data_IF_371918913242
#
_entry.id   IF_371918913242
#
_cell.length_a   1.000
_cell.length_b   1.000
_cell.length_c   1.000
_cell.angle_alpha   90.00
_cell.angle_beta   90.00
_cell.angle_gamma   90.00
#
_symmetry.space_group_name_H-M   'P 1'
#
loop_
_entity.id
_entity.type
_entity.pdbx_description
1 polymer ?
#
# COMPACT_ATOMS: atom_id res chain seq x y z
N UNK A 1 -2.73 -5.76 12.62
CA UNK A 1 -1.68 -4.42 12.28
C UNK A 1 -0.23 -4.84 13.26
N UNK A 2 0.98 -4.94 12.31
CA UNK A 2 2.24 -5.18 12.00
C UNK A 2 2.59 -4.23 13.21
N UNK A 3 2.99 -4.77 14.36
CA UNK A 3 3.63 -3.24 15.40
C UNK A 3 5.12 -3.84 15.71
N UNK A 4 5.77 -2.66 14.58
CA UNK A 4 6.95 -2.21 14.85
C UNK A 4 6.78 -1.01 15.88
N UNK A 5 7.90 -1.33 16.57
CA UNK A 5 8.73 -0.23 17.64
C UNK A 5 9.73 0.67 16.44
N UNK A 6 9.79 2.14 17.16
CA UNK A 6 10.58 2.97 16.17
C UNK A 6 11.88 2.53 16.32
N UNK A 7 12.28 1.95 17.02
CA UNK A 7 14.02 1.16 16.83
C UNK A 7 13.87 0.44 15.52
N UNK A 8 13.22 -0.37 16.00
CA UNK A 8 13.14 -2.06 14.80
C UNK A 8 12.88 -0.87 13.25
N UNK A 9 11.76 -0.09 12.87
CA UNK A 9 11.93 1.04 11.88
C UNK A 9 12.99 1.38 11.16
N UNK A 10 14.12 2.14 12.21
CA UNK A 10 14.95 2.47 11.95
C UNK A 10 16.41 1.69 11.29
N UNK A 11 16.28 0.54 12.13
CA UNK A 11 17.58 -0.72 12.13
C UNK A 11 16.61 -1.49 10.65
N UNK A 12 15.97 -1.18 10.01
CA UNK A 12 15.43 -1.53 8.86
C UNK A 12 15.44 -0.61 7.85
N UNK A 13 15.16 0.68 8.09
CA UNK A 13 15.72 1.89 7.17
C UNK A 13 17.38 2.39 6.66
N UNK A 14 17.88 1.43 7.89
CA UNK A 14 19.57 1.32 7.67
C UNK A 14 20.29 0.11 6.65
N UNK A 15 19.16 -0.64 6.37
CA UNK A 15 19.83 -2.07 5.56
C UNK A 15 18.92 -1.26 4.23
N UNK A 16 19.89 -0.10 3.19
CA UNK A 16 19.48 0.42 1.89
C UNK A 16 18.89 -0.47 0.94
N UNK A 17 19.89 -1.37 0.74
CA UNK A 17 19.85 -2.67 -0.27
C UNK A 17 18.63 -2.90 -0.36
N UNK A 18 18.02 -3.56 0.66
CA UNK A 18 16.66 -4.29 0.77
C UNK A 18 15.12 -2.85 0.51
N UNK A 19 15.47 -1.88 0.21
CA UNK A 19 14.82 -0.98 0.34
C UNK A 19 14.45 -0.50 -1.37
N UNK A 20 13.13 -0.94 -1.58
CA UNK A 20 12.46 -0.93 -2.80
C UNK A 20 11.57 0.33 -3.16
N UNK A 21 11.81 1.40 -3.75
CA UNK A 21 10.96 2.70 -3.74
C UNK A 21 10.33 2.25 -5.43
N UNK A 22 9.26 1.96 -5.38
CA UNK A 22 8.44 2.12 -7.09
C UNK A 22 6.96 2.26 -6.62
N UNK A 23 6.38 2.53 -7.87
CA UNK A 23 5.04 3.21 -8.25
C UNK A 23 3.95 2.02 -8.88
N UNK A 24 2.73 2.44 -8.78
CA UNK A 24 2.23 1.45 -9.59
C UNK A 24 1.34 2.30 -10.52
N UNK A 25 1.42 1.90 -12.03
CA UNK A 25 1.22 2.62 -13.08
C UNK A 25 -0.13 1.88 -13.44
N UNK A 26 -1.44 2.79 -14.05
CA UNK A 26 -1.69 1.48 -15.03
C UNK A 26 -2.88 2.79 -15.52
N UNK A 27 -3.65 1.94 -16.64
CA UNK A 27 -5.20 3.23 -17.05
C UNK A 27 -6.29 3.08 -16.13
N UNK A 28 -6.92 4.29 -16.30
CA UNK A 28 -8.09 4.28 -15.65
C UNK A 28 -8.90 3.02 -15.43
N UNK A 29 -9.83 2.68 -14.67
CA UNK A 29 -10.61 0.93 -14.84
C UNK A 29 -9.88 0.35 -14.73
N UNK A 30 -8.08 0.40 -14.67
CA UNK A 30 -7.16 -1.22 -14.99
C UNK A 30 -7.03 -1.97 -13.61
N UNK A 31 -7.69 -1.93 -12.31
CA UNK A 31 -7.54 -2.39 -11.04
C UNK A 31 -6.33 -1.95 -10.64
N UNK A 32 -5.90 -0.49 -10.89
CA UNK A 32 -5.00 -0.28 -9.43
C UNK A 32 -5.02 -0.15 -8.53
N UNK A 33 -6.35 -0.09 -8.08
CA UNK A 33 -6.33 0.30 -6.60
C UNK A 33 -6.57 -1.19 -6.08
N UNK A 34 -7.00 -2.43 -6.59
CA UNK A 34 -7.64 -3.24 -6.05
C UNK A 34 -5.60 -3.97 -6.31
N UNK A 35 -5.30 -4.07 -6.56
CA UNK A 35 -4.11 -4.60 -7.01
C UNK A 35 -3.23 -3.95 -5.19
N UNK A 36 -3.04 -2.70 -5.76
CA UNK A 36 -2.58 -1.82 -4.28
C UNK A 36 -3.27 -2.18 -2.99
N UNK A 37 -4.67 -2.07 -2.42
CA UNK A 37 -5.23 -3.20 -1.50
C UNK A 37 -4.74 -4.50 -1.41
N UNK A 38 -4.62 -5.61 -2.48
CA UNK A 38 -3.93 -7.06 -2.11
C UNK A 38 -2.44 -6.97 -1.92
N UNK A 39 -2.01 -5.78 -2.19
CA UNK A 39 -0.26 -6.00 -1.45
C UNK A 39 -0.64 -5.40 0.37
N UNK A 40 -1.30 -4.72 0.44
CA UNK A 40 -1.67 -4.18 1.55
C UNK A 40 -2.63 -4.48 2.88
N UNK A 41 -3.29 -5.87 2.35
CA UNK A 41 -3.91 -6.90 2.74
C UNK A 41 -2.71 -8.21 3.17
N UNK A 42 -1.98 -8.39 1.99
CA UNK A 42 -0.96 -9.58 2.06
C UNK A 42 0.23 -9.25 3.04
N UNK A 43 0.40 -7.55 3.37
CA UNK A 43 1.20 -6.94 4.38
C UNK A 43 0.98 -7.18 5.58
N UNK A 44 -0.32 -7.59 5.53
CA UNK A 44 -1.23 -7.35 7.11
C UNK A 44 -1.73 -6.30 7.76
N UNK A 45 -2.28 -5.40 6.65
CA UNK A 45 -2.66 -4.02 7.02
C UNK A 45 -3.86 -4.10 7.30
N UNK A 46 -4.55 -4.56 6.44
CA UNK A 46 -5.93 -4.35 5.78
C UNK A 46 -6.05 -6.12 6.13
N UNK A 47 -7.76 -6.06 6.05
CA UNK A 47 -8.06 -7.38 6.08
C UNK A 47 -8.49 -7.86 4.58
N UNK A 48 -8.42 -9.26 4.45
CA UNK A 48 -8.23 -9.71 3.01
C UNK A 48 -9.59 -9.27 1.76
N UNK A 49 -10.84 -9.33 2.72
CA UNK A 49 -11.65 -9.83 2.29
C UNK A 49 -12.29 -8.30 1.97
N UNK A 50 -12.15 -7.34 2.39
CA UNK A 50 -12.37 -6.06 2.78
C UNK A 50 -11.02 -5.32 1.01
N UNK A 51 -10.18 -5.87 0.90
CA UNK A 51 -9.27 -5.49 -0.40
C UNK A 51 -9.97 -5.28 -1.60
N UNK A 52 -9.64 -3.96 -2.25
CA UNK A 52 -10.43 -3.41 -3.57
C UNK A 52 -11.50 -2.34 -3.23
N UNK A 53 -12.51 -3.17 -2.08
CA UNK A 53 -13.34 -2.64 -1.54
C UNK A 53 -13.16 -1.17 -0.50
N UNK A 54 -11.87 -0.78 -0.12
CA UNK A 54 -11.60 0.22 1.10
C UNK A 54 -10.57 1.00 0.57
N UNK A 55 -10.04 0.90 -0.76
CA UNK A 55 -9.15 1.76 -1.98
C UNK A 55 -8.63 2.45 -1.12
N UNK A 56 -7.27 1.74 0.17
CA UNK A 56 -6.78 2.57 1.07
C UNK A 56 -5.84 3.85 0.28
N UNK A 57 -5.46 3.66 -0.81
CA UNK A 57 -5.21 4.85 -1.50
C UNK A 57 -5.49 6.28 -1.43
N UNK A 58 -7.31 5.74 -1.90
CA UNK A 58 -7.94 6.70 -2.59
C UNK A 58 -8.49 7.71 -1.23
N UNK A 59 -7.35 8.22 -0.89
CA UNK A 59 -7.57 9.37 0.07
C UNK A 59 -8.80 10.67 0.12
N UNK A 60 -8.85 11.02 -0.83
CA UNK A 60 -9.66 11.88 -1.64
C UNK A 60 -11.23 11.53 -1.57
N UNK A 61 -12.36 12.65 -1.31
CA UNK A 61 -13.30 12.43 -1.69
C UNK A 61 -14.04 12.32 -2.87
N UNK A 62 -13.44 13.00 -3.65
CA UNK A 62 -13.32 13.30 -5.37
C UNK A 62 -12.84 11.53 -5.90
N UNK A 63 -11.60 11.05 -5.11
CA UNK A 63 -11.03 10.29 -5.50
C UNK A 63 -12.45 9.15 -5.51
N UNK A 64 -13.05 8.48 -4.18
CA UNK A 64 -13.94 7.76 -3.76
C UNK A 64 -15.19 7.74 -4.34
N UNK A 65 -15.74 8.83 -4.73
CA UNK A 65 -17.02 9.09 -5.26
C UNK A 65 -16.86 8.79 -7.01
N UNK A 66 -15.88 8.81 -7.51
CA UNK A 66 -15.38 8.90 -9.10
C UNK A 66 -14.55 7.67 -9.33
N UNK A 67 -14.45 6.98 -8.24
CA UNK A 67 -13.62 5.34 -8.46
C UNK A 67 -12.11 5.51 -9.20
N UNK A 68 -12.14 6.61 -9.07
CA UNK A 68 -10.78 6.74 -9.99
C UNK A 68 -9.46 7.59 -8.87
N UNK A 69 -8.04 7.20 -8.92
CA UNK A 69 -6.82 7.38 -8.22
C UNK A 69 -6.48 9.10 -8.98
N UNK A 70 -6.43 9.84 -7.98
CA UNK A 70 -6.54 11.45 -8.90
C UNK A 70 -4.63 11.49 -8.45
N UNK A 71 -4.44 11.34 -6.72
CA UNK A 71 -3.53 11.37 -5.85
C UNK A 71 -2.49 10.72 -5.77
N UNK A 72 -1.18 10.35 -5.90
CA UNK A 72 -0.58 9.59 -5.08
C UNK A 72 -0.07 9.81 -3.74
N UNK A 73 -0.80 8.26 -3.18
CA UNK A 73 -0.60 8.10 -1.43
C UNK A 73 0.69 7.37 -1.48
N UNK A 74 1.96 7.14 -0.49
CA UNK A 74 2.44 6.55 0.04
C UNK A 74 2.31 5.45 0.92
N UNK A 75 2.70 4.48 1.25
CA UNK A 75 2.28 3.14 1.77
C UNK A 75 4.26 2.43 1.70
N UNK A 76 4.09 1.94 2.73
CA UNK A 76 5.25 1.43 3.52
C UNK A 76 4.80 -0.41 3.49
N UNK A 77 5.55 -0.92 2.80
CA UNK A 77 5.33 -2.57 2.97
C UNK A 77 7.00 -3.11 3.39
N UNK A 78 6.38 -4.12 4.58
CA UNK A 78 7.45 -4.99 5.15
C UNK A 78 7.07 -6.50 4.46
N UNK A 79 8.25 -7.26 4.00
CA UNK A 79 7.92 -8.55 3.72
C UNK A 79 9.60 -8.97 4.25
N UNK A 80 9.51 -10.76 4.80
CA UNK A 80 10.47 -10.84 4.61
C UNK A 80 10.83 -12.26 3.97
N UNK A 81 11.97 -12.06 3.16
CA UNK A 81 12.26 -13.54 2.52
C UNK A 81 12.22 -14.69 2.90
N UNK A 82 11.77 -15.44 3.31
CA UNK A 82 12.24 -16.77 3.36
C UNK A 82 12.61 -17.79 2.24
#
# INVERSE_FOLDING_TARGET
MVKFTAEELRRIMDMKHNIRNMSVTAHVDHGKSTLTDSLVAAAGIIAQEVAGDVRMTDTRQDEVERGITIKSTGISLYYEMT
#
